data_IF_640569844748
#
_entry.id   IF_640569844748
#
_cell.length_a   1.000
_cell.length_b   1.000
_cell.length_c   1.000
_cell.angle_alpha   90.00
_cell.angle_beta   90.00
_cell.angle_gamma   90.00
#
_symmetry.space_group_name_H-M   'P 1'
#
loop_
_entity.id
_entity.type
_entity.pdbx_description
1 polymer ?
#
# COMPACT_ATOMS: atom_id res chain seq x y z
N UNK A 1 28.64 8.54 -13.52
CA UNK A 1 27.42 9.25 -12.79
C UNK A 1 27.45 8.19 -11.12
N UNK A 2 27.35 8.88 -10.08
CA UNK A 2 28.31 7.85 -9.17
C UNK A 2 26.91 7.11 -8.22
N UNK A 3 27.54 5.83 -7.92
CA UNK A 3 27.00 4.67 -7.28
C UNK A 3 27.30 5.52 -5.84
N UNK A 4 26.36 5.35 -4.62
CA UNK A 4 26.50 5.74 -3.54
C UNK A 4 26.69 4.28 -2.70
N UNK A 5 27.90 3.90 -2.46
CA UNK A 5 28.01 2.83 -1.70
C UNK A 5 27.87 3.15 -0.34
N UNK A 6 26.94 3.08 0.82
CA UNK A 6 26.73 3.62 2.21
C UNK A 6 27.62 2.19 2.71
N UNK A 7 28.72 2.00 3.16
CA UNK A 7 29.81 1.36 4.58
C UNK A 7 29.45 2.03 5.52
N UNK A 8 28.73 0.43 6.32
CA UNK A 8 28.45 0.69 7.82
C UNK A 8 29.77 0.01 8.50
N UNK A 9 30.28 1.54 9.63
CA UNK A 9 31.18 1.05 10.45
C UNK A 9 31.36 -0.63 11.08
N UNK A 10 32.02 -1.26 11.38
CA UNK A 10 32.40 -2.25 12.07
C UNK A 10 33.34 -1.85 13.66
N UNK A 11 32.43 -2.46 14.59
CA UNK A 11 32.88 -2.96 15.79
C UNK A 11 33.74 -2.32 16.75
N UNK A 12 33.28 -2.11 18.31
CA UNK A 12 34.12 -2.10 19.32
C UNK A 12 33.58 -3.54 19.96
N UNK A 13 34.22 -4.38 20.65
CA UNK A 13 34.01 -5.18 21.76
C UNK A 13 34.98 -4.67 22.93
N UNK A 14 33.80 -4.92 24.26
CA UNK A 14 34.89 -4.78 25.29
C UNK A 14 33.92 -5.56 26.43
N UNK A 15 34.80 -6.57 26.96
CA UNK A 15 34.61 -7.38 28.46
C UNK A 15 34.12 -6.71 29.40
N UNK A 16 33.29 -7.33 30.30
CA UNK A 16 32.77 -7.34 31.54
C UNK A 16 32.54 -8.29 32.16
N UNK A 17 32.33 -9.21 32.97
CA UNK A 17 31.72 -10.23 33.88
C UNK A 17 30.47 -9.71 34.71
N UNK A 18 29.61 -10.72 35.18
CA UNK A 18 29.30 -11.26 36.95
C UNK A 18 27.69 -10.86 36.59
N UNK A 19 27.08 -11.89 37.45
CA UNK A 19 26.03 -11.95 37.94
C UNK A 19 24.16 -12.24 37.65
N UNK A 20 24.01 -13.23 37.32
CA UNK A 20 22.83 -13.38 38.37
C UNK A 20 21.18 -12.32 38.47
N UNK A 21 20.74 -12.96 37.36
CA UNK A 21 19.25 -12.39 36.77
C UNK A 21 18.85 -13.21 35.96
N UNK A 22 17.56 -14.19 36.56
CA UNK A 22 16.48 -14.73 35.88
C UNK A 22 16.05 -14.37 34.56
N UNK A 23 16.84 -15.10 33.25
CA UNK A 23 16.35 -14.85 32.00
C UNK A 23 14.89 -14.67 32.11
N UNK A 24 14.32 -13.63 31.69
CA UNK A 24 13.16 -12.91 31.05
C UNK A 24 12.82 -14.20 29.87
N UNK A 25 11.61 -14.98 30.03
CA UNK A 25 11.20 -15.98 28.75
C UNK A 25 10.91 -14.93 27.96
N UNK A 26 11.95 -15.50 26.80
CA UNK A 26 11.80 -14.69 25.49
C UNK A 26 10.31 -15.38 24.95
N UNK A 27 9.19 -14.17 24.83
CA UNK A 27 7.89 -14.72 24.36
C UNK A 27 8.78 -15.11 22.83
N UNK A 28 7.62 -16.36 22.36
CA UNK A 28 7.63 -16.80 21.38
C UNK A 28 7.34 -15.39 20.04
N UNK A 29 8.28 -15.50 19.38
CA UNK A 29 8.38 -14.59 17.87
C UNK A 29 6.59 -14.79 17.91
N UNK A 30 5.36 -13.45 17.77
CA UNK A 30 4.61 -13.51 16.93
C UNK A 30 4.40 -14.02 15.59
N UNK A 31 3.26 -14.59 15.35
CA UNK A 31 3.40 -15.57 13.91
C UNK A 31 4.11 -14.71 12.66
N UNK A 32 5.32 -15.54 12.36
CA UNK A 32 6.28 -15.03 11.38
C UNK A 32 5.69 -14.29 9.85
N UNK A 33 5.25 -13.54 9.67
CA UNK A 33 4.76 -12.83 8.21
C UNK A 33 5.42 -13.84 7.34
N UNK A 34 4.67 -14.19 6.30
CA UNK A 34 5.27 -15.17 5.11
C UNK A 34 6.27 -13.67 4.47
N UNK A 35 7.51 -14.78 4.41
CA UNK A 35 8.41 -13.88 3.69
C UNK A 35 7.88 -13.82 1.94
N UNK A 36 8.51 -12.72 1.69
CA UNK A 36 8.27 -11.55 0.09
C UNK A 36 8.39 -12.69 -0.76
N UNK A 37 7.48 -12.77 -2.29
CA UNK A 37 7.45 -13.35 -3.06
C UNK A 37 7.59 -12.70 -4.35
N UNK A 38 8.50 -13.21 -5.05
CA UNK A 38 9.11 -12.88 -6.05
C UNK A 38 8.44 -13.10 -7.11
N UNK A 39 7.92 -12.70 -8.35
CA UNK A 39 7.06 -13.07 -9.60
C UNK A 39 7.62 -11.97 -10.61
N UNK A 40 8.46 -13.24 -11.80
CA UNK A 40 9.25 -12.76 -12.33
C UNK A 40 8.47 -13.54 -13.82
N UNK A 41 8.16 -13.27 -15.40
CA UNK A 41 8.49 -13.42 -16.22
C UNK A 41 8.91 -12.37 -17.66
N UNK A 42 8.75 -13.19 -18.64
CA UNK A 42 9.40 -11.77 -20.02
C UNK A 42 8.41 -10.71 -19.66
N UNK A 43 8.63 -9.58 -19.36
CA UNK A 43 8.62 -8.50 -19.43
C UNK A 43 7.53 -7.99 -18.04
N UNK A 44 7.93 -8.91 -16.87
CA UNK A 44 7.05 -9.06 -15.84
C UNK A 44 8.14 -8.97 -14.39
N UNK A 45 7.85 -8.30 -14.00
CA UNK A 45 8.95 -7.94 -12.56
C UNK A 45 8.02 -7.46 -11.68
N UNK A 46 7.29 -8.18 -10.98
CA UNK A 46 6.08 -8.00 -9.57
C UNK A 46 7.45 -8.64 -8.08
N UNK A 47 6.41 -7.81 -6.78
CA UNK A 47 6.99 -8.36 -5.23
C UNK A 47 5.59 -8.48 -4.71
N UNK A 48 5.46 -9.63 -4.30
CA UNK A 48 4.19 -9.89 -3.73
C UNK A 48 4.33 -9.99 -1.81
N UNK A 49 3.60 -9.47 -1.05
CA UNK A 49 3.67 -9.39 0.52
C UNK A 49 2.26 -9.22 1.02
N UNK A 50 2.00 -9.83 1.95
CA UNK A 50 1.57 -9.36 3.20
C UNK A 50 1.85 -8.15 3.73
N UNK A 51 1.26 -7.35 3.28
CA UNK A 51 1.60 -5.67 4.18
C UNK A 51 1.11 -5.39 5.62
N UNK A 52 -0.57 -6.24 5.53
CA UNK A 52 -1.41 -5.94 6.47
C UNK A 52 -1.64 -7.41 7.15
N UNK A 53 -1.64 -7.68 8.59
CA UNK A 53 -1.40 -8.91 9.00
C UNK A 53 -3.25 -8.96 9.15
N UNK A 54 -4.31 -10.03 9.29
CA UNK A 54 -5.70 -10.43 8.95
C UNK A 54 -6.20 -8.91 9.71
N UNK A 55 -5.94 -9.35 11.24
CA UNK A 55 -6.90 -8.59 11.95
C UNK A 55 -7.11 -6.72 11.21
N UNK A 56 -5.75 -6.44 11.55
CA UNK A 56 -5.52 -4.88 10.80
C UNK A 56 -6.25 -4.84 9.21
N UNK A 57 -6.46 -5.99 8.45
CA UNK A 57 -6.87 -6.10 7.54
C UNK A 57 -8.48 -6.16 7.21
N UNK A 58 -8.72 -6.48 8.27
CA UNK A 58 -10.13 -6.83 8.52
C UNK A 58 -10.70 -5.17 9.02
N UNK A 59 -9.50 -4.83 9.84
CA UNK A 59 -10.51 -3.24 10.56
C UNK A 59 -10.72 -2.48 9.45
N UNK A 60 -9.16 -1.93 8.37
CA UNK A 60 -9.28 -1.29 7.08
C UNK A 60 -10.12 -1.70 6.80
N UNK A 61 -10.92 -3.15 5.77
CA UNK A 61 -12.10 -3.35 4.98
C UNK A 61 -13.24 -2.61 5.89
N UNK A 62 -13.28 -2.56 6.96
CA UNK A 62 -14.70 -2.04 7.52
C UNK A 62 -14.62 -0.58 7.51
N UNK A 63 -13.69 0.24 7.71
CA UNK A 63 -13.42 1.07 7.77
C UNK A 63 -13.33 1.94 5.64
N UNK A 64 -13.29 0.86 4.86
CA UNK A 64 -13.32 1.21 3.55
C UNK A 64 -14.53 1.09 3.37
N UNK A 65 -15.45 0.14 3.64
CA UNK A 65 -16.65 0.65 3.16
C UNK A 65 -17.87 1.27 3.69
N UNK A 66 -17.35 1.66 4.91
CA UNK A 66 -17.89 2.80 6.07
C UNK A 66 -17.64 4.17 5.24
N UNK A 67 -16.15 4.88 4.93
CA UNK A 67 -15.23 5.96 4.72
C UNK A 67 -15.59 6.45 3.04
N UNK A 68 -15.35 5.11 2.06
CA UNK A 68 -14.97 5.15 0.96
C UNK A 68 -16.29 5.80 0.29
N UNK A 69 -16.66 6.99 -0.38
CA UNK A 69 -17.69 7.28 -1.31
C UNK A 69 -17.13 6.92 -2.42
N UNK A 70 -18.27 6.12 -3.55
CA UNK A 70 -18.08 5.80 -4.78
C UNK A 70 -18.70 6.77 -5.67
N UNK A 71 -18.41 6.94 -7.00
CA UNK A 71 -18.79 7.49 -8.43
C UNK A 71 -20.18 7.22 -8.15
N UNK A 72 -21.63 8.20 -8.91
CA UNK A 72 -22.69 7.49 -9.07
C UNK A 72 -22.35 6.51 -9.99
N UNK A 73 -23.34 5.78 -10.24
CA UNK A 73 -23.69 4.78 -11.22
C UNK A 73 -23.12 5.37 -13.25
N UNK A 74 -23.62 6.69 -13.39
CA UNK A 74 -23.72 7.58 -14.20
C UNK A 74 -22.41 8.06 -15.06
N UNK A 75 -21.63 8.34 -13.91
CA UNK A 75 -20.04 8.71 -13.85
C UNK A 75 -19.27 7.71 -14.09
N UNK A 76 -19.49 6.02 -14.27
CA UNK A 76 -18.84 5.18 -14.44
C UNK A 76 -18.89 4.78 -16.00
N UNK A 77 -20.01 5.41 -16.42
CA UNK A 77 -19.60 4.88 -18.17
C UNK A 77 -18.48 4.87 -18.76
N UNK A 78 -18.14 4.55 -19.45
CA UNK A 78 -16.51 4.51 -20.48
C UNK A 78 -17.06 4.49 -21.50
N UNK A 79 -16.20 5.24 -22.32
CA UNK A 79 -16.40 5.21 -23.89
C UNK A 79 -15.76 3.99 -24.50
N UNK A 80 -15.60 3.18 -25.15
CA UNK A 80 -15.13 2.21 -25.67
C UNK A 80 -15.29 2.03 -27.06
N UNK A 81 -14.39 1.56 -28.20
CA UNK A 81 -14.72 1.67 -29.33
C UNK A 81 -16.05 2.17 -29.75
N UNK A 82 -16.83 3.50 -29.49
CA UNK A 82 -17.13 4.00 -30.08
C UNK A 82 -18.53 4.25 -29.11
N UNK A 83 -19.21 3.46 -28.35
CA UNK A 83 -19.95 3.12 -27.50
C UNK A 83 -19.48 3.29 -26.06
N UNK A 84 -20.92 3.43 -25.46
CA UNK A 84 -20.85 3.85 -24.27
C UNK A 84 -21.04 2.40 -23.00
N UNK A 85 -20.06 1.92 -22.33
CA UNK A 85 -20.38 0.34 -21.40
C UNK A 85 -20.67 1.19 -19.87
N UNK A 86 -21.42 0.78 -19.43
CA UNK A 86 -21.44 0.47 -18.20
C UNK A 86 -20.22 -0.44 -17.43
N UNK A 87 -19.80 0.15 -16.54
CA UNK A 87 -18.46 -1.21 -15.87
C UNK A 87 -19.16 -1.43 -14.71
N UNK A 88 -19.26 -3.26 -14.45
CA UNK A 88 -19.95 -3.94 -13.77
C UNK A 88 -19.19 -3.97 -12.16
N UNK A 89 -18.64 -2.54 -11.56
CA UNK A 89 -18.14 -2.24 -10.21
C UNK A 89 -17.55 -1.07 -9.77
N UNK A 90 -18.34 -0.60 -8.62
CA UNK A 90 -17.60 0.66 -8.12
C UNK A 90 -16.24 1.39 -8.26
N UNK A 91 -16.21 2.36 -8.47
CA UNK A 91 -15.12 3.31 -8.48
C UNK A 91 -14.91 4.63 -8.10
N UNK A 92 -13.97 4.74 -7.30
CA UNK A 92 -13.09 6.22 -6.93
C UNK A 92 -12.19 6.28 -6.93
N UNK A 93 -11.73 8.05 -6.95
CA UNK A 93 -10.49 8.21 -6.88
C UNK A 93 -9.99 9.25 -6.20
N UNK A 94 -9.20 8.52 -5.11
CA UNK A 94 -8.72 9.66 -3.97
C UNK A 94 -7.08 9.87 -4.48
N UNK A 95 -6.80 11.32 -3.72
CA UNK A 95 -5.44 12.01 -4.23
C UNK A 95 -4.94 13.34 -3.68
N UNK A 96 -4.10 13.55 -3.97
CA UNK A 96 -3.27 14.93 -3.48
C UNK A 96 -4.30 16.25 -4.05
N UNK A 97 -4.19 17.91 -3.59
CA UNK A 97 -5.07 18.46 -3.92
C UNK A 97 -4.68 18.81 -5.57
N UNK A 98 -5.17 19.30 -6.32
CA UNK A 98 -4.64 19.80 -7.30
C UNK A 98 -5.18 18.72 -8.59
N UNK A 99 -4.84 17.35 -8.45
CA UNK A 99 -4.41 16.56 -9.27
C UNK A 99 -5.78 16.64 -10.18
N UNK A 100 -5.67 15.98 -11.45
CA UNK A 100 -6.64 15.66 -12.33
C UNK A 100 -5.95 14.21 -13.15
N UNK A 101 -7.04 13.40 -13.20
CA UNK A 101 -6.19 11.92 -14.56
C UNK A 101 -7.60 11.62 -15.19
N UNK A 102 -7.06 11.30 -16.37
CA UNK A 102 -7.80 11.53 -17.71
C UNK A 102 -7.95 10.25 -18.17
N UNK A 103 -8.72 9.17 -18.09
CA UNK A 103 -8.94 7.94 -19.03
C UNK A 103 -10.00 7.80 -20.15
N UNK A 104 -9.23 7.11 -20.99
CA UNK A 104 -11.03 7.01 -22.27
C UNK A 104 -11.65 8.15 -22.10
N UNK A 105 -10.99 9.80 -21.86
CA UNK A 105 -11.56 10.46 -22.86
C UNK A 105 -12.34 11.30 -21.22
N UNK A 106 -12.69 10.80 -20.14
CA UNK A 106 -13.06 10.59 -19.16
C UNK A 106 -11.86 11.53 -18.17
N UNK A 107 -12.07 12.70 -17.47
CA UNK A 107 -10.96 13.11 -16.49
C UNK A 107 -11.53 13.06 -15.52
N UNK A 108 -11.13 12.84 -14.23
CA UNK A 108 -11.83 12.40 -12.90
C UNK A 108 -10.58 13.59 -11.96
N UNK A 109 -11.46 14.15 -10.86
CA UNK A 109 -10.92 14.63 -9.89
C UNK A 109 -10.64 14.10 -8.99
N UNK A 110 -9.92 13.90 -8.09
CA UNK A 110 -9.66 12.57 -6.83
C UNK A 110 -10.04 13.56 -5.82
N UNK A 111 -11.15 12.68 -4.80
CA UNK A 111 -11.08 13.66 -3.82
C UNK A 111 -10.14 13.64 -2.44
N UNK A 112 -10.04 14.14 -1.86
CA UNK A 112 -8.96 14.11 -0.38
C UNK A 112 -8.67 13.19 0.14
N UNK A 113 -7.99 12.90 0.22
CA UNK A 113 -7.60 11.53 0.97
C UNK A 113 -8.16 11.53 2.62
N UNK A 114 -8.70 10.49 3.03
CA UNK A 114 -9.76 10.30 4.00
C UNK A 114 -8.75 9.20 4.96
N UNK A 115 -8.41 9.33 6.46
CA UNK A 115 -7.52 8.81 7.04
C UNK A 115 -6.78 7.23 6.53
N UNK A 116 -8.18 6.35 6.41
CA UNK A 116 -7.82 5.36 6.38
C UNK A 116 -7.00 4.77 5.03
N UNK A 117 -6.81 5.78 3.97
CA UNK A 117 -6.37 5.79 2.81
C UNK A 117 -5.11 6.24 3.15
N UNK A 118 -4.67 7.26 3.54
CA UNK A 118 -3.59 7.77 4.26
C UNK A 118 -3.08 6.84 5.29
N UNK A 119 -3.74 6.08 6.06
CA UNK A 119 -2.53 5.14 6.75
C UNK A 119 -1.91 4.49 5.99
N UNK A 120 -3.00 3.36 4.99
CA UNK A 120 -2.55 2.76 4.06
C UNK A 120 -1.07 3.12 3.08
N UNK A 121 -1.39 4.49 2.41
CA UNK A 121 -0.14 5.04 1.36
C UNK A 121 1.07 5.23 2.65
N UNK A 122 0.79 5.65 3.99
CA UNK A 122 2.11 5.76 4.15
C UNK A 122 2.87 4.45 4.63
N UNK A 123 1.86 3.24 5.04
CA UNK A 123 2.55 1.69 5.17
C UNK A 123 3.41 1.67 3.94
N UNK A 124 2.86 1.39 2.65
CA UNK A 124 2.94 1.21 1.55
C UNK A 124 4.63 1.86 1.32
N UNK A 125 4.31 3.14 1.60
CA UNK A 125 5.40 3.98 1.37
C UNK A 125 6.52 3.54 2.02
N UNK A 126 6.54 3.48 3.27
CA UNK A 126 7.55 3.48 4.31
C UNK A 126 8.22 1.70 3.77
N UNK A 127 7.47 0.45 3.28
CA UNK A 127 8.04 -1.01 2.60
C UNK A 127 8.74 -1.08 1.92
N UNK A 128 8.16 0.27 1.03
CA UNK A 128 8.81 0.38 -0.95
C UNK A 128 9.96 1.14 -0.84
N UNK A 129 9.43 2.60 0.10
CA UNK A 129 10.72 3.46 -0.20
C UNK A 129 9.93 4.66 -1.32
N UNK A 130 8.67 4.28 -1.83
CA UNK A 130 8.17 4.81 -2.89
C UNK A 130 6.79 5.57 -2.47
N UNK A 131 6.81 6.71 -3.02
CA UNK A 131 5.58 7.82 -2.63
C UNK A 131 4.46 7.97 -3.76
N UNK A 132 3.12 8.05 -3.00
CA UNK A 132 2.31 8.07 -3.93
C UNK A 132 1.05 8.91 -3.61
N UNK A 133 0.54 9.35 -4.65
CA UNK A 133 0.05 11.20 -4.95
C UNK A 133 -1.49 10.97 -4.82
N UNK A 134 -2.17 9.44 -5.35
CA UNK A 134 -3.08 9.25 -5.83
C UNK A 134 -3.62 7.83 -6.03
N UNK A 135 -4.96 7.60 -5.37
CA UNK A 135 -5.59 6.31 -5.84
C UNK A 135 -6.21 5.95 -6.49
N UNK A 136 -6.65 4.88 -7.07
CA UNK A 136 -8.05 4.66 -7.46
C UNK A 136 -8.46 3.13 -6.66
N UNK A 137 -9.66 3.33 -6.40
CA UNK A 137 -10.81 2.15 -5.61
C UNK A 137 -11.22 1.86 -6.36
N UNK A 138 -11.10 0.41 -6.87
CA UNK A 138 -12.05 -0.56 -6.98
C UNK A 138 -13.38 -1.74 -6.51
N UNK A 139 -13.87 -1.68 -6.15
CA UNK A 139 -15.06 -2.33 -5.47
C UNK A 139 -15.22 -3.92 -6.32
N UNK A 140 -15.67 -4.67 -6.33
CA UNK A 140 -15.70 -5.81 -6.69
C UNK A 140 -17.35 -6.64 -6.15
#
# INVERSE_FOLDING_TARGET
>A
MDAFVVKLPRGQAEDGGGSGGKRPRLEKPGPERPLPREIRAEGLNCDYRILFGKAEADEIFQQLEKEVEYFEEDSTKLHVFGTWHKIPRRKVTYGDPGLSYTYSGVTFHPKPWIPVLTRIRERVTAETGHAFNFVLINRY
#
